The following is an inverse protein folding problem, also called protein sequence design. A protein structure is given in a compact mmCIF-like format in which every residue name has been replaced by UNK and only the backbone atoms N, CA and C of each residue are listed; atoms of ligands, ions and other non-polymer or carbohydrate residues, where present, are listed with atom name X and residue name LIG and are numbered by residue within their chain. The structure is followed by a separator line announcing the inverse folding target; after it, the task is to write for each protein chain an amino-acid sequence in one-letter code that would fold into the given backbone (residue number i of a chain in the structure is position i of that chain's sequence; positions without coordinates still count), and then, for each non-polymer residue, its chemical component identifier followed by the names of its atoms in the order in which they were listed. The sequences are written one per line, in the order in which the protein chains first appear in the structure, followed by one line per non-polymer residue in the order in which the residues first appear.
data_IF_532123628302
#
_entry.id   IF_532123628302
#
_cell.length_a   1.000
_cell.length_b   1.000
_cell.length_c   1.000
_cell.angle_alpha   90.00
_cell.angle_beta   90.00
_cell.angle_gamma   90.00
#
_symmetry.space_group_name_H-M   'P 1'
#
loop_
_entity.id
_entity.type
_entity.pdbx_description
1 polymer ?
#
# COMPACT_ATOMS: atom_id res chain seq x y z
N UNK A 1 -3.97 -12.55 -3.24
CA UNK A 1 -3.30 -11.78 -2.48
C UNK A 1 -3.53 -12.66 -1.28
N UNK A 2 -1.99 -13.11 -0.12
CA UNK A 2 -2.19 -13.34 1.48
C UNK A 2 -2.42 -12.82 2.53
N UNK A 3 -3.60 -12.36 2.66
CA UNK A 3 -4.25 -11.22 3.43
C UNK A 3 -3.77 -11.70 4.23
N UNK A 4 -3.92 -13.04 5.21
CA UNK A 4 -4.17 -13.65 6.48
C UNK A 4 -2.54 -13.53 6.57
N UNK A 5 -1.60 -14.25 5.78
CA UNK A 5 -0.03 -14.20 6.45
C UNK A 5 0.17 -12.92 6.41
N UNK A 6 -0.05 -12.18 5.52
CA UNK A 6 0.47 -10.48 5.63
C UNK A 6 0.48 -10.14 6.86
N UNK A 7 -0.95 -10.11 7.24
CA UNK A 7 -1.76 -9.52 9.03
C UNK A 7 -0.83 -10.28 9.32
N UNK A 8 -0.67 -11.42 9.84
CA UNK A 8 0.09 -12.11 10.76
C UNK A 8 1.38 -11.73 10.75
N UNK A 9 2.16 -11.20 9.99
CA UNK A 9 3.24 -10.87 9.73
C UNK A 9 3.35 -9.35 10.14
N UNK A 10 2.34 -8.38 9.88
CA UNK A 10 2.48 -7.12 10.80
C UNK A 10 2.37 -7.44 12.20
N UNK A 11 1.63 -7.75 12.69
CA UNK A 11 1.12 -8.40 14.17
C UNK A 11 2.73 -8.53 14.68
N UNK A 12 3.62 -9.85 14.36
CA UNK A 12 4.77 -9.83 14.13
C UNK A 12 5.82 -8.97 14.39
N UNK A 13 5.68 -7.88 13.59
CA UNK A 13 6.60 -6.87 13.69
C UNK A 13 5.93 -5.87 14.44
N UNK A 14 5.18 -5.83 14.67
CA UNK A 14 4.61 -4.42 15.60
C UNK A 14 3.99 -3.44 14.77
N UNK A 15 3.14 -4.13 13.70
CA UNK A 15 2.80 -2.56 12.89
C UNK A 15 1.62 -2.62 12.84
N UNK A 16 1.00 -1.61 12.77
CA UNK A 16 -0.55 -0.85 12.92
C UNK A 16 -1.13 -1.63 11.49
N UNK A 17 -0.45 -1.38 9.77
CA UNK A 17 -0.86 -2.01 8.64
C UNK A 17 0.44 -1.96 7.60
N UNK A 18 0.18 -2.02 6.53
CA UNK A 18 1.06 -2.15 5.30
C UNK A 18 0.03 -1.00 4.14
N UNK A 19 0.39 -0.10 3.62
CA UNK A 19 0.02 1.28 3.38
C UNK A 19 0.16 1.26 1.64
N UNK A 20 -0.51 0.29 0.93
CA UNK A 20 -0.01 0.39 -0.73
C UNK A 20 -0.34 1.96 -1.04
N UNK A 21 0.30 2.32 -2.09
CA UNK A 21 0.35 3.45 -2.93
C UNK A 21 0.52 3.52 -4.65
N UNK A 22 -0.32 3.74 -5.22
CA UNK A 22 0.42 3.81 -6.56
C UNK A 22 -0.21 5.42 -7.86
N UNK A 23 0.51 5.75 -8.50
CA UNK A 23 0.25 6.45 -9.13
C UNK A 23 0.74 6.31 -11.07
N UNK A 24 -0.10 5.89 -11.35
CA UNK A 24 0.69 5.59 -13.45
C UNK A 24 1.05 4.36 -13.15
N UNK A 25 1.60 3.36 -12.29
CA UNK A 25 1.59 2.08 -12.37
C UNK A 25 3.35 1.90 -12.02
N UNK A 26 3.37 3.02 -10.82
CA UNK A 26 4.84 3.06 -10.67
C UNK A 26 5.03 2.47 -9.84
N UNK A 27 4.75 1.46 -9.28
CA UNK A 27 4.83 0.39 -7.80
C UNK A 27 4.58 -0.98 -8.26
N UNK A 28 5.34 -1.42 -9.39
CA UNK A 28 4.91 -2.71 -9.88
C UNK A 28 5.46 -4.41 -8.48
N UNK A 29 5.75 -3.96 -7.71
CA UNK A 29 5.79 -4.93 -5.96
C UNK A 29 4.36 -4.34 -5.21
N UNK A 30 3.34 -3.25 -5.67
CA UNK A 30 1.87 -3.74 -5.07
C UNK A 30 1.38 -4.12 -6.03
N UNK A 31 1.49 -4.01 -7.14
CA UNK A 31 0.62 -5.29 -8.06
C UNK A 31 0.63 -6.45 -8.15
N UNK A 32 1.46 -7.12 -7.86
CA UNK A 32 2.37 -8.68 -7.44
C UNK A 32 1.89 -8.90 -6.36
N UNK A 33 2.42 -8.36 -4.67
CA UNK A 33 1.80 -8.73 -3.51
C UNK A 33 0.66 -8.58 -3.70
N UNK A 34 -0.16 -7.81 -3.80
CA UNK A 34 -1.81 -7.60 -4.05
C UNK A 34 -2.41 -8.44 -5.25
N UNK A 35 -1.37 -9.37 -6.02
CA UNK A 35 -2.73 -9.74 -7.02
C UNK A 35 -3.26 -8.83 -8.12
N UNK A 36 -2.72 -7.85 -8.35
CA UNK A 36 -3.52 -6.46 -8.95
C UNK A 36 -3.33 -6.52 -10.88
N UNK A 37 -4.27 -6.83 -11.47
CA UNK A 37 -4.12 -6.33 -12.90
C UNK A 37 -5.21 -5.28 -13.24
N UNK A 38 -4.34 -4.19 -13.16
CA UNK A 38 -5.52 -3.16 -13.55
C UNK A 38 -6.33 -2.73 -15.20
N UNK A 39 -7.79 -2.91 -14.85
CA UNK A 39 -8.12 -3.16 -16.65
C UNK A 39 -8.57 -1.75 -17.16
N UNK A 40 -7.16 -1.21 -17.12
CA UNK A 40 -7.24 -0.31 -17.86
C UNK A 40 -6.06 0.99 -17.39
N UNK A 41 -5.74 2.06 -18.06
CA UNK A 41 -4.89 3.28 -17.72
C UNK A 41 -5.65 3.35 -16.13
N UNK A 42 -4.33 3.44 -15.46
CA UNK A 42 -4.23 4.33 -13.99
C UNK A 42 -3.58 4.98 -14.00
N UNK A 43 -4.17 6.54 -14.25
CA UNK A 43 -3.81 8.15 -13.93
C UNK A 43 -3.76 8.70 -12.88
N UNK A 44 -4.89 8.00 -11.68
CA UNK A 44 -5.22 8.74 -10.36
C UNK A 44 -4.56 8.08 -9.54
N UNK A 45 -4.62 9.17 -8.23
CA UNK A 45 -3.69 8.13 -7.23
C UNK A 45 -5.06 7.33 -6.55
N UNK A 46 -4.07 6.10 -5.87
CA UNK A 46 -4.87 4.82 -5.19
C UNK A 46 -4.32 4.76 -3.99
N UNK A 47 -5.22 4.13 -3.01
CA UNK A 47 -4.46 3.89 -1.52
C UNK A 47 -4.76 2.40 -1.33
N UNK A 48 -4.37 1.86 -0.75
CA UNK A 48 -5.08 0.08 -0.20
C UNK A 48 -4.24 0.10 0.82
N UNK A 49 -5.03 -0.03 2.29
CA UNK A 49 -4.64 -0.04 3.49
C UNK A 49 -5.15 -1.75 3.78
N UNK A 50 -3.91 -2.65 4.06
CA UNK A 50 -4.05 -3.41 4.74
C UNK A 50 -3.71 -3.81 6.50
N UNK A 51 -4.93 -3.61 7.04
CA UNK A 51 -4.77 -3.32 8.76
C UNK A 51 -3.83 -4.62 9.27
N UNK A 52 -3.02 -4.13 10.39
CA UNK A 52 -2.55 -5.63 11.10
C UNK A 52 -3.62 -6.30 11.57
N UNK A 53 -5.08 -6.17 11.88
CA UNK A 53 -6.43 -6.64 12.55
C UNK A 53 -7.26 -6.02 11.58
N UNK A 54 -8.65 -6.92 11.04
CA UNK A 54 -9.68 -6.72 10.34
C UNK A 54 -9.54 -6.43 8.99
N UNK A 55 -10.61 -5.43 8.62
CA UNK A 55 -10.92 -5.66 7.31
C UNK A 55 -9.93 -4.65 6.38
N UNK A 56 -9.62 -4.89 5.37
CA UNK A 56 -8.75 -3.99 4.23
C UNK A 56 -9.68 -2.70 3.73
N UNK A 57 -8.63 -1.59 3.55
CA UNK A 57 -10.01 -0.54 3.45
C UNK A 57 -8.91 0.24 1.98
N UNK A 58 -9.78 1.05 0.94
CA UNK A 58 -9.43 1.67 -0.24
C UNK A 58 -9.50 2.63 -0.09
N UNK A 59 -8.92 3.86 -0.94
CA UNK A 59 -9.08 5.02 -0.97
C UNK A 59 -9.04 4.93 -2.24
N UNK A 60 -10.06 5.46 -3.64
CA UNK A 60 -9.50 5.85 -5.06
C UNK A 60 -10.38 6.76 -5.46
N UNK A 61 -10.05 7.70 -6.37
CA UNK A 61 -10.57 8.59 -7.46
C UNK A 61 -11.66 8.42 -7.97
N UNK A 62 -12.64 9.04 -7.77
CA UNK A 62 -13.66 9.49 -8.62
C UNK A 62 -13.68 8.50 -10.26
N UNK A 63 -13.02 9.36 -10.99
CA UNK A 63 -12.73 8.96 -11.94
C UNK A 63 -12.28 7.58 -12.35
N UNK A 64 -11.60 7.39 -11.74
CA UNK A 64 -10.86 5.29 -12.11
C UNK A 64 -11.48 4.97 -10.20
N UNK A 65 -12.44 4.43 -10.34
CA UNK A 65 -13.13 4.05 -8.59
C UNK A 65 -13.29 2.77 -8.51
N UNK A 66 -12.91 2.33 -10.08
CA UNK A 66 -13.37 0.59 -10.39
C UNK A 66 -11.99 -0.04 -10.11
N UNK A 67 -10.54 1.15 -9.72
CA UNK A 67 -9.10 0.43 -9.87
C UNK A 67 -8.87 -0.96 -8.50
N UNK A 68 -9.45 -0.74 -7.80
CA UNK A 68 -9.10 -1.52 -6.49
C UNK A 68 -10.22 -2.91 -6.43
N UNK A 69 -11.43 -2.91 -7.04
CA UNK A 69 -12.44 -3.40 -7.16
C UNK A 69 -12.23 -5.12 -7.03
N UNK A 70 -11.07 -5.10 -7.40
CA UNK A 70 -10.76 -6.68 -7.45
C UNK A 70 -10.06 -6.96 -6.22
N UNK A 71 -9.75 -5.96 -5.24
CA UNK A 71 -9.16 -6.58 -3.92
C UNK A 71 -11.00 -6.68 -2.59
N UNK A 72 -10.71 -6.88 -2.01
CA UNK A 72 -11.30 -7.35 -0.46
C UNK A 72 -11.34 -5.61 0.14
N UNK A 73 -12.34 -5.52 0.67
CA UNK A 73 -12.44 -4.15 1.90
C UNK A 73 -13.19 -3.08 1.70
N UNK A 74 -13.58 -2.57 2.66
CA UNK A 74 -14.04 -0.68 2.20
C UNK A 74 -13.87 -0.24 1.36
N UNK A 75 -14.65 0.43 0.56
CA UNK A 75 -14.49 0.93 -0.35
C UNK A 75 -14.17 3.22 -0.28
N UNK A 76 -13.86 3.71 -0.19
CA UNK A 76 -13.96 4.85 -0.45
C UNK A 76 -13.76 6.35 -1.71
N UNK A 77 -14.49 6.57 -1.82
CA UNK A 77 -14.09 7.73 -3.05
C UNK A 77 -13.79 8.80 -2.95
N UNK A 78 -12.75 9.73 -3.46
CA UNK A 78 -12.75 11.18 -3.46
C UNK A 78 -12.56 11.67 -4.65
N UNK A 79 -12.63 12.97 -4.40
CA UNK A 79 -12.56 13.81 -6.01
C UNK A 79 -11.73 15.27 -4.99
N UNK A 80 -10.72 16.10 -5.73
CA UNK A 80 -9.68 17.30 -5.23
C UNK A 80 -9.13 16.68 -3.85
N UNK A 81 -8.73 17.73 -3.39
CA UNK A 81 -7.34 17.87 -2.78
C UNK A 81 -7.87 17.29 -1.42
N UNK A 82 -8.39 18.36 -1.16
CA UNK A 82 -9.09 18.44 -0.01
C UNK A 82 -10.14 17.02 0.92
N UNK A 83 -10.75 16.56 -0.09
CA UNK A 83 -11.45 15.14 -0.06
C UNK A 83 -10.20 14.09 0.41
N UNK A 84 -9.02 14.78 -0.67
CA UNK A 84 -8.09 13.29 -0.36
C UNK A 84 -7.56 13.23 0.54
N UNK A 85 -7.40 14.19 1.04
CA UNK A 85 -6.64 14.29 2.27
C UNK A 85 -7.65 13.86 3.75
N UNK A 86 -9.14 14.33 3.96
CA UNK A 86 -10.15 13.46 4.45
C UNK A 86 -9.93 12.14 4.47
N UNK A 87 -9.94 11.43 2.78
CA UNK A 87 -9.73 10.21 2.66
C UNK A 87 -8.58 9.56 3.13
N UNK A 88 -8.20 9.82 3.12
CA UNK A 88 -6.73 9.33 3.55
C UNK A 88 -7.03 9.28 5.47
N UNK A 89 -7.19 10.44 6.23
CA UNK A 89 -7.39 10.29 7.77
C UNK A 89 -8.22 9.26 7.39
N UNK A 90 -9.62 9.12 7.31
CA UNK A 90 -10.27 7.77 7.12
C UNK A 90 -9.82 6.63 6.96
N UNK A 91 -9.11 6.31 5.89
CA UNK A 91 -8.43 4.91 5.70
C UNK A 91 -7.37 4.29 6.76
N UNK A 92 -6.49 5.64 7.67
CA UNK A 92 -5.72 5.47 8.28
C UNK A 92 -6.15 5.58 9.36
N UNK A 93 -7.40 5.44 10.18
CA UNK A 93 -7.72 6.06 11.66
C UNK A 93 -7.36 4.51 12.44
N UNK A 94 -7.19 4.72 13.42
CA UNK A 94 -6.73 3.35 14.27
C UNK A 94 -5.38 2.98 14.17
N UNK A 95 -4.87 3.83 12.99
CA UNK A 95 -3.51 3.26 12.93
C UNK A 95 -2.48 4.65 13.50
N UNK A 96 -1.15 3.99 13.71
CA UNK A 96 -0.15 5.24 14.06
C UNK A 96 1.36 4.66 12.94
N UNK A 97 1.68 3.30 13.02
CA UNK A 97 2.99 2.90 12.34
C UNK A 97 2.41 1.95 11.06
N UNK A 98 2.87 2.47 10.02
CA UNK A 98 2.13 1.60 9.04
C UNK A 98 3.67 1.72 7.83
N UNK A 99 3.60 0.79 6.93
CA UNK A 99 4.52 0.27 6.16
C UNK A 99 4.33 0.72 4.29
N UNK A 100 5.17 1.31 4.05
CA UNK A 100 5.34 1.57 2.63
C UNK A 100 6.42 1.02 1.74
N UNK A 101 6.15 1.27 0.70
CA UNK A 101 7.72 0.97 -0.39
C UNK A 101 8.29 2.41 -0.23
N UNK A 102 8.93 2.44 0.80
CA UNK A 102 10.02 3.54 0.90
C UNK A 102 11.65 2.69 1.74
N UNK A 103 12.35 3.51 1.05
CA UNK A 103 13.09 3.06 1.88
C UNK A 103 13.93 4.68 2.14
N UNK A 104 14.49 4.54 3.21
CA UNK A 104 15.33 5.70 4.28
C UNK A 104 16.56 5.54 3.52
N UNK A 105 17.11 7.00 3.00
CA UNK A 105 18.01 7.29 2.52
C UNK A 105 18.25 6.57 1.15
N UNK A 106 17.14 5.59 0.55
CA UNK A 106 16.94 5.31 -0.34
C UNK A 106 18.26 3.48 -0.21
N UNK A 107 18.56 3.03 0.58
CA UNK A 107 19.34 2.65 1.11
C UNK A 107 18.94 0.96 0.20
N UNK A 108 17.86 0.94 0.31
CA UNK A 108 17.54 -0.40 -0.72
C UNK A 108 16.24 0.35 -1.72
N UNK A 109 16.97 0.25 -2.78
CA UNK A 109 16.24 1.01 -3.98
C UNK A 109 15.20 0.03 -4.90
N UNK A 110 15.11 -1.28 -4.75
CA UNK A 110 14.59 -2.05 -4.88
C UNK A 110 12.42 -1.60 -4.48
N UNK A 111 12.61 -1.00 -3.10
CA UNK A 111 11.69 -1.06 -2.56
C UNK A 111 11.61 0.57 -2.41
N UNK A 112 12.41 1.73 -3.07
CA UNK A 112 12.06 3.23 -3.43
C UNK A 112 11.08 3.23 -4.41
N UNK A 113 9.64 3.18 -4.13
CA UNK A 113 9.02 3.22 -5.23
C UNK A 113 7.37 4.15 -4.99
N UNK A 114 7.35 4.40 -3.47
CA UNK A 114 6.67 6.02 -2.98
C UNK A 114 7.41 7.27 -2.71
N UNK A 115 6.67 7.90 -3.71
CA UNK A 115 7.64 9.51 -3.79
C UNK A 115 7.60 10.22 -2.57
N UNK A 116 8.96 10.67 -2.16
CA UNK A 116 8.97 11.81 -1.22
C UNK A 116 7.90 12.60 -0.61
N UNK A 117 7.13 13.25 -1.65
CA UNK A 117 5.92 14.34 -1.34
C UNK A 117 4.93 13.32 -0.18
N UNK A 118 4.54 12.13 -1.58
CA UNK A 118 3.21 11.26 -0.84
C UNK A 118 4.05 10.79 1.01
N UNK A 119 5.25 10.09 1.31
CA UNK A 119 5.63 9.90 1.98
C UNK A 119 5.24 11.24 3.19
N UNK A 120 5.77 12.22 2.88
CA UNK A 120 5.24 13.59 3.69
C UNK A 120 4.05 13.94 3.80
N UNK A 121 3.39 13.91 2.86
CA UNK A 121 1.68 13.85 3.11
C UNK A 121 1.29 12.28 4.51
N UNK A 122 1.90 10.95 4.62
CA UNK A 122 1.11 10.02 5.08
C UNK A 122 1.79 10.73 6.30
N UNK A 123 3.10 10.91 6.49
CA UNK A 123 3.14 11.66 7.71
C UNK A 123 2.43 12.86 8.63
N UNK A 124 1.96 13.52 7.73
CA UNK A 124 1.11 15.04 8.11
C UNK A 124 0.10 14.54 8.86
N UNK A 125 -0.49 13.85 8.42
CA UNK A 125 -2.11 13.14 9.16
C UNK A 125 -1.36 12.19 10.84
N UNK A 126 0.18 12.20 10.85
CA UNK A 126 0.28 11.72 12.37
C UNK A 126 1.06 10.09 12.30
N UNK A 127 1.19 9.76 10.91
CA UNK A 127 2.02 8.40 10.83
C UNK A 127 3.49 8.26 10.56
N UNK A 128 3.74 7.37 11.86
CA UNK A 128 4.88 6.74 11.40
C UNK A 128 5.04 6.18 10.09
N UNK A 129 6.21 6.48 9.22
CA UNK A 129 6.06 5.58 7.86
C UNK A 129 7.48 4.99 7.86
N UNK A 130 7.35 3.66 8.02
CA UNK A 130 8.63 2.87 7.50
C UNK A 130 8.36 2.02 6.45
N UNK A 131 9.88 1.14 6.37
CA UNK A 131 10.23 0.45 5.12
C UNK A 131 9.46 -0.98 5.30
N UNK A 132 9.07 -1.37 3.75
CA UNK A 132 8.51 -2.53 3.48
C UNK A 132 9.42 -3.80 2.96
N UNK A 133 10.96 -3.52 3.06
CA UNK A 133 11.56 -4.06 2.83
C UNK A 133 11.86 -5.74 3.11
N UNK A 134 11.31 -5.37 4.48
CA UNK A 134 11.58 -7.04 4.95
C UNK A 134 10.04 -7.65 4.43
N UNK A 135 8.70 -7.16 4.33
CA UNK A 135 7.44 -7.30 4.01
C UNK A 135 7.86 -8.19 2.51
N UNK A 136 8.30 -7.12 1.40
CA UNK A 136 8.58 -7.27 0.72
C UNK A 136 9.58 -8.58 0.18
N UNK A 137 10.18 -8.82 1.05
CA UNK A 137 11.63 -10.07 0.75
C UNK A 137 10.48 -11.22 1.01
N UNK A 138 9.75 -11.02 2.25
CA UNK A 138 8.98 -12.29 2.69
C UNK A 138 7.63 -13.06 1.31
N UNK A 139 7.21 -11.88 0.81
CA UNK A 139 5.92 -12.08 0.18
C UNK A 139 6.07 -12.19 -1.52
N UNK A 140 7.39 -11.50 -2.04
CA UNK A 140 7.86 -11.04 -3.20
C UNK A 140 8.61 -11.84 -3.81
N UNK A 141 10.06 -11.64 -2.77
CA UNK A 141 11.54 -12.12 -3.00
C UNK A 141 11.87 -13.89 -3.38
N UNK A 142 10.19 -14.44 -2.79
CA UNK A 142 10.71 -16.17 -3.24
C UNK A 142 11.14 -16.55 -4.25
N UNK A 143 12.54 -17.06 -4.18
CA UNK A 143 12.73 -17.89 -5.49
C UNK A 143 12.11 -19.11 -5.31
N UNK A 144 11.32 -19.25 -6.28
CA UNK A 144 10.22 -20.29 -6.75
C UNK A 144 11.41 -21.31 -7.30
N UNK A 145 11.10 -22.88 -7.34
CA UNK A 145 11.83 -24.06 -7.74
C UNK A 145 12.49 -23.84 -9.35
N UNK A 146 11.74 -23.37 -9.89
CA UNK A 146 12.22 -23.40 -11.15
C UNK A 146 13.54 -22.39 -11.30
N UNK A 147 13.88 -21.05 -10.64
CA UNK A 147 15.07 -20.18 -9.86
C UNK A 147 15.85 -20.66 -9.26
N UNK A 148 15.72 -22.13 -8.95
CA UNK A 148 16.74 -22.77 -8.11
C UNK A 148 17.28 -23.69 -8.66
N UNK A 149 16.96 -24.14 -10.04
CA UNK A 149 17.86 -24.84 -11.10
C UNK A 149 18.51 -24.28 -12.05
#
# INVERSE_FOLDING_TARGET
MKLNEIQSALREQRLDGWLFFDHHQRDPLAYRVLTLTPEGPVTRRWYYLIPAEGEPRKLVHAVESFVLDGLPGEKRVYSGWARQTDGLRALLAGCRRVEMQYSPQCAVPYVANVDAGTVELIRSIGMEVVSSAELIQVFEAKWTPAQLE
#
